data_IF_287283830802
#
_entry.id   IF_287283830802
#
_cell.length_a   1.000
_cell.length_b   1.000
_cell.length_c   1.000
_cell.angle_alpha   90.00
_cell.angle_beta   90.00
_cell.angle_gamma   90.00
#
_symmetry.space_group_name_H-M   'P 1'
#
loop_
_entity.id
_entity.type
_entity.pdbx_description
1 polymer ?
#
# COMPACT_ATOMS: atom_id res chain seq x y z
N UNK A 1 -4.95 -7.38 -9.08
CA UNK A 1 -4.77 -6.13 -8.15
C UNK A 1 -4.37 -4.59 -9.54
N UNK A 2 -4.40 -3.48 -8.32
CA UNK A 2 -3.62 -2.42 -9.26
C UNK A 2 -4.81 -1.24 -9.60
N UNK A 3 -5.53 -1.69 -9.05
CA UNK A 3 -7.25 -0.41 -9.26
C UNK A 3 -7.53 0.17 -7.98
N UNK A 4 -6.94 0.39 -7.12
CA UNK A 4 -7.06 0.55 -5.63
C UNK A 4 -6.92 2.55 -5.88
N UNK A 5 -5.83 2.64 -6.28
CA UNK A 5 -5.59 4.66 -6.30
C UNK A 5 -7.01 4.75 -7.33
N UNK A 6 -6.84 4.50 -8.15
CA UNK A 6 -7.75 5.10 -9.42
C UNK A 6 -9.46 4.59 -8.73
N UNK A 7 -9.55 3.73 -8.24
CA UNK A 7 -11.20 3.93 -7.67
C UNK A 7 -10.96 4.79 -6.20
N UNK A 8 -9.90 4.99 -5.19
CA UNK A 8 -9.63 5.95 -4.18
C UNK A 8 -10.46 7.44 -4.85
N UNK A 9 -9.60 7.85 -5.96
CA UNK A 9 -9.72 9.28 -7.06
C UNK A 9 -10.86 9.31 -6.91
N UNK A 10 -11.56 8.20 -7.33
CA UNK A 10 -13.07 8.16 -8.27
C UNK A 10 -14.02 8.47 -6.92
N UNK A 11 -13.53 7.89 -5.49
CA UNK A 11 -14.62 7.94 -4.88
C UNK A 11 -14.56 9.37 -4.24
N UNK A 12 -13.03 10.02 -4.04
CA UNK A 12 -12.86 11.17 -3.54
C UNK A 12 -13.40 12.39 -4.57
N UNK A 13 -13.94 12.22 -5.52
CA UNK A 13 -13.93 13.02 -6.21
C UNK A 13 -15.71 13.33 -6.64
N UNK A 14 -16.04 12.24 -5.83
CA UNK A 14 -17.57 11.94 -5.96
C UNK A 14 -18.41 12.73 -4.42
N UNK A 15 -17.01 12.38 -3.76
CA UNK A 15 -17.53 12.90 -2.27
C UNK A 15 -16.51 13.49 -1.84
N UNK A 16 -16.51 15.04 -2.06
CA UNK A 16 -14.95 15.50 -1.63
C UNK A 16 -15.03 16.02 -0.22
N UNK A 17 -16.28 16.28 0.18
CA UNK A 17 -16.49 16.58 1.88
C UNK A 17 -16.09 15.03 3.07
N UNK A 18 -16.23 13.90 2.34
CA UNK A 18 -15.78 12.70 2.83
C UNK A 18 -14.19 12.67 2.93
N UNK A 19 -13.64 11.61 3.76
CA UNK A 19 -12.24 11.10 4.03
C UNK A 19 -12.40 9.87 3.43
N UNK A 20 -11.33 9.62 2.40
CA UNK A 20 -11.59 8.45 1.52
C UNK A 20 -9.89 7.82 2.21
N UNK A 21 -10.04 6.67 2.46
CA UNK A 21 -9.23 6.06 3.00
C UNK A 21 -8.73 4.55 1.70
N UNK A 22 -7.60 4.14 1.57
CA UNK A 22 -7.60 3.16 0.92
C UNK A 22 -6.55 2.38 1.56
N UNK A 23 -7.12 1.04 1.94
CA UNK A 23 -6.02 -0.22 2.07
C UNK A 23 -5.60 -0.27 0.92
N UNK A 24 -4.03 -0.86 1.13
CA UNK A 24 -3.90 -1.79 0.39
C UNK A 24 -2.89 -2.66 0.23
N UNK A 25 -2.18 -3.77 0.10
CA UNK A 25 -1.03 -5.03 0.25
C UNK A 25 0.13 -3.79 -0.42
N UNK A 26 1.19 -3.79 -0.44
CA UNK A 26 2.92 -3.94 -1.00
C UNK A 26 2.49 -4.48 -2.11
N UNK A 27 2.18 -5.23 -2.38
CA UNK A 27 2.32 -6.36 -4.02
C UNK A 27 0.94 -5.88 -4.57
N UNK A 28 -0.40 -5.17 -3.99
CA UNK A 28 -1.04 -4.76 -5.00
C UNK A 28 -0.86 -3.17 -5.55
N UNK A 29 0.00 -2.50 -3.98
CA UNK A 29 0.38 -0.98 -4.56
C UNK A 29 1.19 -1.17 -5.62
N UNK A 30 2.46 -2.37 -6.12
CA UNK A 30 3.30 -2.00 -7.17
C UNK A 30 2.28 -2.66 -8.35
N UNK A 31 1.43 -3.32 -8.93
CA UNK A 31 0.51 -3.46 -9.64
C UNK A 31 -0.27 -2.09 -9.71
N UNK A 32 -0.47 -1.21 -8.95
CA UNK A 32 -1.28 0.76 -9.77
C UNK A 32 -0.54 0.84 -10.81
N UNK A 33 -0.78 1.64 -11.53
CA UNK A 33 -0.26 2.62 -11.99
C UNK A 33 -0.03 3.75 -11.18
N UNK A 34 0.69 3.48 -10.06
CA UNK A 34 1.71 4.34 -9.42
C UNK A 34 1.53 5.81 -9.63
N UNK A 35 2.66 5.89 -10.35
CA UNK A 35 3.50 7.36 -11.03
C UNK A 35 2.15 8.01 -11.63
N UNK A 36 0.96 7.85 -12.21
CA UNK A 36 -0.02 8.47 -12.92
C UNK A 36 -1.42 8.72 -11.61
N UNK A 37 -0.94 7.40 -10.72
CA UNK A 37 -2.49 7.35 -9.73
C UNK A 37 -1.89 8.98 -8.48
N UNK A 38 -1.05 8.87 -8.24
CA UNK A 38 -0.35 9.79 -7.46
C UNK A 38 0.01 11.28 -7.90
N UNK A 39 0.46 11.29 -9.51
CA UNK A 39 0.01 12.66 -10.35
C UNK A 39 -1.47 13.12 -10.35
N UNK A 40 -2.69 12.70 -10.38
CA UNK A 40 -3.78 12.62 -10.64
C UNK A 40 -4.20 13.35 -9.11
N UNK A 41 -3.90 12.17 -7.82
CA UNK A 41 -3.66 13.23 -6.90
C UNK A 41 -3.29 14.29 -6.65
N UNK A 42 -2.10 14.88 -7.19
CA UNK A 42 -1.19 16.11 -6.69
C UNK A 42 -2.50 17.13 -8.00
N UNK A 43 -2.22 16.83 -8.95
CA UNK A 43 -3.01 17.48 -9.94
C UNK A 43 -4.80 18.05 -9.82
N UNK A 44 -4.85 17.19 -9.00
CA UNK A 44 -6.62 17.90 -8.50
C UNK A 44 -6.74 17.95 -7.14
N UNK A 45 -5.53 18.04 -6.31
CA UNK A 45 -5.69 18.31 -5.10
C UNK A 45 -6.39 17.21 -4.06
N UNK A 46 -6.81 15.85 -4.31
CA UNK A 46 -7.10 14.72 -3.79
C UNK A 46 -6.52 14.04 -2.33
N UNK A 47 -7.30 14.47 -1.32
CA UNK A 47 -6.68 14.40 -0.18
C UNK A 47 -7.16 12.57 0.10
N UNK A 48 -6.59 11.59 -0.44
CA UNK A 48 -6.70 10.89 -0.22
C UNK A 48 -5.35 9.91 0.68
N UNK A 49 -5.88 9.68 2.12
CA UNK A 49 -5.08 8.40 2.66
C UNK A 49 -4.91 7.10 2.48
N UNK A 50 -4.00 6.69 1.89
CA UNK A 50 -3.23 5.64 1.71
C UNK A 50 -2.71 4.64 2.56
N UNK A 51 -2.76 3.65 2.98
CA UNK A 51 -2.45 2.48 4.18
C UNK A 51 -1.94 1.00 3.20
N UNK A 52 -0.70 1.29 3.20
CA UNK A 52 0.51 0.15 2.54
C UNK A 52 0.30 -0.85 4.06
N UNK A 53 -0.09 -2.12 4.06
CA UNK A 53 -0.03 -3.19 4.60
C UNK A 53 0.96 -3.88 4.06
N UNK A 54 2.12 -3.36 4.75
CA UNK A 54 3.31 -4.06 3.66
C UNK A 54 3.79 -5.37 4.57
N UNK A 55 3.86 -6.72 4.00
CA UNK A 55 4.41 -7.57 4.58
C UNK A 55 5.78 -8.18 3.59
N UNK A 56 6.01 -7.62 2.35
CA UNK A 56 7.20 -7.55 1.71
C UNK A 56 7.01 -8.83 0.45
N UNK A 57 5.64 -9.22 0.46
CA UNK A 57 5.65 -10.10 -0.59
C UNK A 57 3.96 -9.99 -1.02
N UNK A 58 4.11 -11.14 -2.52
CA UNK A 58 2.96 -11.51 -2.80
C UNK A 58 2.37 -12.77 -1.85
N UNK A 59 1.93 -12.49 -0.36
CA UNK A 59 1.45 -13.58 0.34
C UNK A 59 0.57 -14.54 -0.25
N UNK A 60 -0.18 -13.76 -0.64
CA UNK A 60 -1.99 -14.31 -1.37
C UNK A 60 -1.31 -15.69 -2.60
N UNK A 61 0.05 -15.17 -3.28
CA UNK A 61 0.54 -16.48 -4.31
C UNK A 61 1.02 -16.88 -3.40
N UNK A 62 1.68 -17.16 -2.00
CA UNK A 62 2.71 -18.40 -1.87
C UNK A 62 1.44 -18.91 -1.24
N UNK A 63 0.62 -18.18 -0.14
CA UNK A 63 -0.63 -19.15 0.17
C UNK A 63 -1.30 -20.37 -1.12
N UNK A 64 -1.56 -19.69 -2.06
CA UNK A 64 -2.60 -19.87 -3.37
C UNK A 64 -1.07 -21.48 -3.83
N UNK A 65 0.25 -21.20 -4.24
CA UNK A 65 1.35 -22.73 -4.08
C UNK A 65 0.85 -23.33 -3.27
N UNK A 66 0.67 -23.74 -2.12
CA UNK A 66 0.86 -24.13 -0.82
C UNK A 66 -0.59 -25.01 -0.60
N UNK A 67 -1.89 -24.18 -1.12
CA UNK A 67 -3.45 -24.97 -0.80
C UNK A 67 -3.53 -25.62 -2.16
N UNK A 68 -3.17 -25.42 -3.27
CA UNK A 68 -3.29 -25.12 -4.68
C UNK A 68 -2.22 -26.91 -5.40
N UNK A 69 -1.31 -26.42 -4.74
CA UNK A 69 -0.07 -27.79 -4.90
C UNK A 69 0.70 -27.67 -3.60
N UNK A 70 -0.02 -28.58 -3.02
CA UNK A 70 0.81 -28.92 -1.53
C UNK A 70 2.27 -30.13 -1.77
N UNK A 71 2.03 -30.75 -2.81
CA UNK A 71 3.49 -31.49 -3.36
C UNK A 71 3.71 -30.73 -4.29
N UNK A 72 3.52 -29.59 -4.78
CA UNK A 72 4.25 -28.90 -6.02
C UNK A 72 5.84 -28.88 -5.98
N UNK A 73 6.16 -28.33 -6.72
CA UNK A 73 7.86 -27.62 -6.81
C UNK A 73 8.35 -26.96 -5.78
N UNK A 74 7.51 -25.57 -5.57
CA UNK A 74 7.61 -24.59 -4.82
C UNK A 74 7.55 -25.11 -3.49
N UNK A 75 6.62 -26.28 -3.01
CA UNK A 75 6.46 -26.25 -1.41
C UNK A 75 7.52 -27.68 -1.26
N UNK A 76 8.01 -28.17 -2.11
CA UNK A 76 8.78 -29.56 -1.58
C UNK A 76 10.37 -28.85 -1.90
N UNK A 77 10.30 -27.97 -2.05
CA UNK A 77 11.43 -27.26 -2.68
C UNK A 77 11.90 -25.99 -1.74
N UNK A 78 10.73 -25.36 -0.28
CA UNK A 78 10.95 -24.66 0.24
C UNK A 78 11.14 -23.15 -0.70
N UNK A 79 10.81 -22.95 -2.12
CA UNK A 79 11.46 -21.83 -2.76
C UNK A 79 10.27 -21.72 -3.55
N UNK A 80 9.91 -20.12 -3.42
CA UNK A 80 9.12 -19.29 -4.69
C UNK A 80 9.33 -18.20 -5.41
N UNK A 81 8.89 -18.43 -6.48
CA UNK A 81 9.69 -17.72 -7.11
C UNK A 81 8.60 -16.75 -7.38
N UNK A 82 8.87 -15.59 -7.55
CA UNK A 82 8.48 -13.87 -7.74
C UNK A 82 7.41 -13.64 -6.81
N UNK A 83 7.28 -14.38 -5.35
CA UNK A 83 6.20 -13.84 -4.76
C UNK A 83 6.98 -12.47 -3.61
N UNK A 84 8.25 -12.90 -3.59
CA UNK A 84 9.02 -11.94 -2.16
C UNK A 84 9.03 -10.39 -3.27
N UNK A 85 8.91 -9.67 -2.63
CA UNK A 85 9.23 -7.77 -2.88
C UNK A 85 10.70 -7.44 -2.28
N UNK A 86 11.51 -8.06 -2.28
CA UNK A 86 12.68 -7.65 -1.84
C UNK A 86 13.63 -7.61 -2.81
N UNK A 87 14.79 -6.29 -3.10
CA UNK A 87 14.61 -5.14 -2.12
C UNK A 87 13.20 -4.59 -1.76
N UNK A 88 12.64 -3.98 -1.07
CA UNK A 88 11.82 -3.59 -0.83
C UNK A 88 12.18 -1.79 -1.43
N UNK A 89 11.17 -1.19 -2.33
CA UNK A 89 10.93 0.31 -2.47
C UNK A 89 10.77 1.10 -1.33
N UNK A 90 11.18 2.18 -1.58
CA UNK A 90 11.10 3.47 -0.19
C UNK A 90 9.68 3.92 -0.75
N UNK A 91 8.49 3.51 -0.12
CA UNK A 91 7.65 4.14 -0.87
C UNK A 91 6.80 5.25 -0.11
N UNK A 92 7.87 6.02 1.06
CA UNK A 92 7.47 7.30 0.70
C UNK A 92 8.05 7.90 0.54
N UNK A 93 9.02 7.99 -0.17
CA UNK A 93 9.67 8.73 -0.89
C UNK A 93 9.24 8.51 -2.62
N UNK A 94 8.83 7.81 -2.83
CA UNK A 94 7.47 7.30 -4.04
C UNK A 94 6.06 8.60 -3.76
N UNK A 95 5.95 8.76 -2.64
CA UNK A 95 4.85 9.26 -2.45
C UNK A 95 5.27 11.24 -2.07
N UNK A 96 6.73 11.27 -1.59
CA UNK A 96 6.98 12.57 -1.32
C UNK A 96 7.55 13.24 -2.83
N UNK A 97 7.60 12.55 -4.01
CA UNK A 97 7.63 13.00 -5.74
C UNK A 97 6.57 13.16 -6.16
N UNK A 98 5.69 13.50 -5.21
CA UNK A 98 4.21 13.47 -5.71
C UNK A 98 3.37 14.61 -4.72
N UNK A 99 4.55 14.97 -4.08
CA UNK A 99 3.92 16.14 -2.89
C UNK A 99 2.61 15.27 -1.89
N UNK A 100 2.79 13.80 -1.75
CA UNK A 100 1.89 13.35 -1.08
C UNK A 100 2.87 13.22 0.20
N UNK A 101 1.93 13.19 1.41
CA UNK A 101 2.80 13.04 2.90
C UNK A 101 3.47 11.32 2.73
N UNK A 102 4.71 10.94 2.99
CA UNK A 102 5.21 9.70 3.18
C UNK A 102 5.65 9.44 4.83
N UNK A 103 4.93 8.51 5.74
CA UNK A 103 5.60 8.32 6.69
C UNK A 103 5.68 6.37 6.67
N UNK A 104 6.42 6.20 7.48
CA UNK A 104 6.93 4.15 7.64
C UNK A 104 6.32 4.13 8.72
N UNK A 105 5.94 3.76 9.42
CA UNK A 105 5.54 2.85 10.82
C UNK A 105 6.31 1.36 10.74
N UNK A 106 7.23 1.26 11.61
CA UNK A 106 7.92 0.17 12.05
C UNK A 106 7.25 -0.38 13.36
N UNK A 107 6.68 0.50 14.32
CA UNK A 107 6.51 0.16 15.78
C UNK A 107 4.68 -0.41 15.39
N UNK A 108 4.41 -1.29 16.01
CA UNK A 108 2.58 -1.52 15.69
C UNK A 108 1.86 -0.63 16.96
N UNK A 109 2.76 -0.43 18.13
CA UNK A 109 2.28 0.61 19.23
C UNK A 109 2.14 1.83 18.76
N UNK A 110 2.95 2.49 17.88
CA UNK A 110 2.49 3.69 17.42
C UNK A 110 1.40 3.81 16.41
N UNK A 111 0.66 3.18 15.78
CA UNK A 111 -0.13 2.92 14.74
C UNK A 111 -1.02 4.35 15.19
N UNK A 112 -1.70 4.09 16.40
CA UNK A 112 -3.06 5.22 16.60
C UNK A 112 -2.08 6.84 16.13
N UNK A 113 -0.57 6.78 16.66
CA UNK A 113 0.07 8.23 16.16
C UNK A 113 -0.16 8.86 14.85
N UNK A 114 0.30 7.61 14.27
CA UNK A 114 1.09 7.77 13.01
C UNK A 114 -0.50 8.05 12.21
N UNK A 115 -1.89 7.07 12.40
CA UNK A 115 -2.59 7.29 11.66
C UNK A 115 -3.40 8.71 12.04
N UNK A 116 -3.10 9.41 13.38
CA UNK A 116 -3.17 11.01 13.57
C UNK A 116 -2.74 11.35 12.35
N UNK A 117 -1.15 11.55 12.58
CA UNK A 117 -0.81 12.34 11.50
C UNK A 117 -0.70 12.24 10.44
N UNK A 118 -1.34 10.92 9.48
CA UNK A 118 -1.84 10.73 8.33
C UNK A 118 -3.16 11.28 7.82
N UNK A 119 -3.82 11.42 8.81
CA UNK A 119 -5.43 11.68 8.88
C UNK A 119 -5.16 13.53 8.74
N UNK A 120 -4.14 14.19 9.89
CA UNK A 120 -4.16 15.52 9.75
C UNK A 120 -3.92 16.35 8.37
N UNK A 121 -2.88 15.38 7.39
CA UNK A 121 -2.72 15.57 6.34
C UNK A 121 -3.41 15.89 5.56
N UNK A 122 -4.43 14.35 4.98
CA UNK A 122 -5.39 15.13 4.33
C UNK A 122 -6.94 15.85 4.78
N UNK A 123 -6.71 15.99 6.11
CA UNK A 123 -7.83 17.24 6.63
C UNK A 123 -7.15 19.04 6.07
N UNK A 124 -5.46 18.97 5.78
CA UNK A 124 -4.91 19.81 5.00
C UNK A 124 -4.73 20.02 3.74
N UNK A 125 -5.58 18.92 3.20
CA UNK A 125 -6.12 18.93 1.79
C UNK A 125 -4.69 18.28 0.54
N UNK A 126 -3.82 17.68 2.16
CA UNK A 126 -2.60 16.90 1.11
C UNK A 126 -2.95 15.68 1.43
N UNK A 127 -2.68 14.75 0.37
CA UNK A 127 -2.58 13.10 0.32
C UNK A 127 -1.56 12.73 1.46
N UNK A 128 -1.38 11.46 1.42
CA UNK A 128 -0.75 10.70 2.42
C UNK A 128 -0.68 9.25 2.19
N UNK A 129 0.28 8.65 2.79
CA UNK A 129 0.91 7.57 2.35
C UNK A 129 1.33 6.87 3.64
N UNK A 130 0.96 6.31 4.55
CA UNK A 130 1.38 5.60 5.67
C UNK A 130 1.84 3.86 5.16
N UNK A 131 3.11 3.79 5.35
CA UNK A 131 3.29 2.38 4.53
C UNK A 131 3.80 1.80 6.31
N UNK A 132 2.74 0.17 6.60
CA UNK A 132 2.51 -0.18 7.99
C UNK A 132 3.38 -0.91 7.15
N UNK A 133 4.61 -2.20 8.40
CA UNK A 133 5.73 -2.98 8.16
C UNK A 133 4.72 -3.80 9.45
N UNK A 134 4.09 -5.14 8.60
CA UNK A 134 3.58 -6.22 9.27
C UNK A 134 4.70 -7.71 9.75
N UNK A 135 4.41 -8.38 10.86
CA UNK A 135 4.89 -9.10 11.44
C UNK A 135 5.25 -10.45 10.82
N UNK A 136 4.50 -10.63 9.74
CA UNK A 136 4.41 -11.90 8.70
C UNK A 136 5.15 -11.64 7.62
N UNK A 137 6.48 -12.47 7.25
CA UNK A 137 7.21 -12.25 5.97
C UNK A 137 6.81 -14.25 5.52
N UNK A 138 6.13 -14.68 6.35
CA UNK A 138 6.40 -15.92 6.33
C UNK A 138 5.04 -16.68 6.67
N UNK A 139 4.44 -16.25 7.24
CA UNK A 139 2.80 -16.60 7.38
C UNK A 139 1.84 -17.18 6.37
#
# INVERSE_FOLDING_TARGET
LGIGLGMAAGAKLAHQDRPVILFVGDGSFNYNPVLAGLGLYQEYGLPVLIVILNNGGYIGMRRSHQKCYPQGWAVSNNTYLGVDITPEPDYTKVAEAFDTYGERLEEPDDIELALNRALQQIVMGKAALLDVILDSRDA
#
